data_IF_315496561593
#
_entry.id   IF_315496561593
#
_cell.length_a   1.000
_cell.length_b   1.000
_cell.length_c   1.000
_cell.angle_alpha   90.00
_cell.angle_beta   90.00
_cell.angle_gamma   90.00
#
_symmetry.space_group_name_H-M   'P 1'
#
loop_
_entity.id
_entity.type
_entity.pdbx_description
1 polymer ?
#
# COMPACT_ATOMS: atom_id res chain seq x y z
N UNK A 1 -40.01 -53.59 -56.30
CA UNK A 1 -41.28 -53.02 -55.09
C UNK A 1 -40.35 -51.73 -54.91
N UNK A 2 -40.94 -50.60 -54.65
CA UNK A 2 -40.23 -49.72 -54.48
C UNK A 2 -40.66 -49.39 -53.15
N UNK A 3 -39.90 -48.60 -52.01
CA UNK A 3 -39.81 -48.16 -50.76
C UNK A 3 -38.64 -47.87 -49.63
N UNK A 4 -38.51 -47.32 -49.20
CA UNK A 4 -38.39 -45.64 -48.83
C UNK A 4 -37.60 -45.36 -48.40
N UNK A 5 -36.73 -44.03 -48.71
CA UNK A 5 -35.71 -43.50 -48.52
C UNK A 5 -36.03 -42.10 -47.23
N UNK A 6 -35.63 -42.27 -45.73
CA UNK A 6 -36.53 -41.92 -44.55
C UNK A 6 -35.52 -40.56 -44.61
N UNK A 7 -35.95 -39.41 -45.11
CA UNK A 7 -34.85 -38.03 -44.55
C UNK A 7 -35.14 -37.92 -43.37
N UNK A 8 -33.84 -37.66 -42.82
CA UNK A 8 -34.15 -36.82 -41.37
C UNK A 8 -34.19 -35.33 -41.94
N UNK A 9 -35.08 -34.79 -41.45
CA UNK A 9 -34.93 -33.53 -41.55
C UNK A 9 -34.44 -32.90 -40.28
N UNK A 10 -33.98 -31.32 -40.62
CA UNK A 10 -33.07 -30.51 -40.13
C UNK A 10 -33.77 -30.26 -38.72
N UNK A 11 -33.10 -30.41 -37.50
CA UNK A 11 -32.78 -30.83 -35.93
C UNK A 11 -33.68 -28.94 -35.65
N UNK A 12 -34.61 -28.70 -35.80
CA UNK A 12 -35.21 -27.48 -34.76
C UNK A 12 -35.09 -27.91 -33.66
N UNK A 13 -33.23 -27.78 -32.77
CA UNK A 13 -33.18 -27.62 -31.37
C UNK A 13 -31.94 -27.58 -30.92
N UNK A 14 -31.35 -26.82 -31.88
CA UNK A 14 -29.73 -25.98 -31.12
C UNK A 14 -29.98 -24.41 -30.81
N UNK A 15 -31.01 -23.61 -31.67
CA UNK A 15 -30.75 -22.66 -30.97
C UNK A 15 -31.57 -21.88 -29.71
N UNK A 16 -32.24 -22.78 -29.02
CA UNK A 16 -32.66 -22.62 -27.54
C UNK A 16 -31.85 -22.73 -26.41
N UNK A 17 -30.83 -23.94 -26.22
CA UNK A 17 -29.35 -24.59 -25.89
C UNK A 17 -28.65 -23.86 -26.11
N UNK A 18 -28.35 -23.38 -27.15
CA UNK A 18 -27.04 -22.42 -27.11
C UNK A 18 -27.39 -20.76 -26.56
N UNK A 19 -28.33 -20.15 -26.75
CA UNK A 19 -29.38 -18.94 -25.70
C UNK A 19 -28.83 -19.33 -24.49
N UNK A 20 -29.25 -20.55 -23.89
CA UNK A 20 -28.85 -20.48 -22.19
C UNK A 20 -27.22 -20.58 -21.96
N UNK A 21 -27.21 -21.36 -23.05
CA UNK A 21 -25.47 -21.53 -22.32
C UNK A 21 -24.77 -20.29 -22.34
N UNK A 22 -24.82 -19.55 -23.35
CA UNK A 22 -24.34 -17.61 -24.16
C UNK A 22 -24.80 -16.88 -22.39
N UNK A 23 -26.16 -16.79 -22.31
CA UNK A 23 -26.41 -16.55 -20.91
C UNK A 23 -26.10 -16.41 -19.39
N UNK A 24 -25.68 -18.18 -19.71
CA UNK A 24 -24.80 -18.49 -18.55
C UNK A 24 -23.74 -18.32 -18.36
N UNK A 25 -22.84 -18.03 -19.78
CA UNK A 25 -21.57 -17.73 -19.36
C UNK A 25 -21.41 -15.88 -19.23
N UNK A 26 -22.53 -15.04 -19.98
CA UNK A 26 -21.86 -13.71 -19.96
C UNK A 26 -22.14 -13.32 -18.51
N UNK A 27 -23.49 -14.26 -17.96
CA UNK A 27 -24.11 -13.83 -16.33
C UNK A 27 -22.98 -14.40 -14.97
N UNK A 28 -22.21 -15.56 -15.64
CA UNK A 28 -20.91 -15.80 -14.58
C UNK A 28 -19.68 -14.54 -15.30
N UNK A 29 -19.16 -14.32 -16.37
CA UNK A 29 -18.23 -13.25 -16.74
C UNK A 29 -18.75 -11.56 -16.05
N UNK A 30 -19.76 -11.79 -15.88
CA UNK A 30 -20.43 -10.59 -15.23
C UNK A 30 -20.07 -10.27 -13.80
N UNK A 31 -20.46 -11.72 -13.22
CA UNK A 31 -20.30 -11.80 -11.81
C UNK A 31 -18.86 -12.06 -11.67
N UNK A 32 -18.17 -12.68 -12.26
CA UNK A 32 -16.60 -12.52 -12.00
C UNK A 32 -15.99 -11.27 -12.14
N UNK A 33 -16.42 -9.99 -13.13
CA UNK A 33 -15.64 -8.90 -13.32
C UNK A 33 -16.34 -8.34 -11.94
N UNK A 34 -17.20 -8.34 -11.43
CA UNK A 34 -18.07 -7.71 -10.01
C UNK A 34 -16.65 -7.97 -8.89
N UNK A 35 -16.82 -9.23 -9.16
CA UNK A 35 -16.16 -10.00 -7.96
C UNK A 35 -14.70 -9.44 -7.95
N UNK A 36 -14.00 -9.34 -9.05
CA UNK A 36 -13.13 -8.68 -9.16
C UNK A 36 -12.41 -7.22 -8.97
N UNK A 37 -13.92 -6.64 -9.34
CA UNK A 37 -13.51 -4.74 -9.18
C UNK A 37 -14.03 -4.61 -7.37
N UNK A 38 -14.79 -5.74 -6.75
CA UNK A 38 -15.03 -5.70 -5.20
C UNK A 38 -13.75 -6.08 -5.04
N UNK A 39 -12.37 -6.75 -5.14
CA UNK A 39 -11.08 -6.95 -4.50
C UNK A 39 -9.99 -6.34 -5.03
N UNK A 40 -10.15 -5.44 -5.70
CA UNK A 40 -9.20 -4.11 -5.90
C UNK A 40 -9.45 -2.94 -5.01
N UNK A 41 -7.84 -2.95 -4.12
CA UNK A 41 -8.04 -2.01 -3.22
C UNK A 41 -8.50 -0.26 -3.53
N UNK A 42 -9.27 0.15 -2.56
CA UNK A 42 -9.76 1.86 -3.36
C UNK A 42 -8.32 2.84 -3.54
N UNK A 43 -6.47 2.17 -3.11
CA UNK A 43 -5.83 2.99 -3.73
C UNK A 43 -4.74 1.50 -3.90
N UNK A 44 -3.88 1.94 -5.02
CA UNK A 44 -2.66 1.53 -5.33
C UNK A 44 -1.42 1.22 -4.36
N UNK A 45 -1.21 0.02 -4.51
CA UNK A 45 0.35 -0.45 -4.06
C UNK A 45 1.23 0.47 -3.99
N UNK A 46 1.90 0.95 -5.43
CA UNK A 46 2.31 1.93 -5.83
C UNK A 46 2.47 3.10 -4.75
N UNK A 47 1.12 3.64 -4.72
CA UNK A 47 0.96 4.86 -3.98
C UNK A 47 1.07 4.79 -2.54
N UNK A 48 0.72 3.96 -2.12
CA UNK A 48 1.01 3.01 -0.31
C UNK A 48 2.81 3.34 -0.48
N UNK A 49 3.61 2.92 -1.29
CA UNK A 49 4.51 2.70 -1.02
C UNK A 49 5.51 4.06 -1.41
N UNK A 50 4.80 5.01 -2.19
CA UNK A 50 5.24 6.11 -2.77
C UNK A 50 4.92 7.47 -1.80
N UNK A 51 3.62 7.32 -1.01
CA UNK A 51 3.13 7.89 0.45
C UNK A 51 4.30 7.97 1.28
N UNK A 52 4.69 6.35 1.53
CA UNK A 52 5.60 6.31 2.48
C UNK A 52 6.61 6.62 2.55
N UNK A 53 7.74 6.61 1.10
CA UNK A 53 8.82 7.50 0.39
C UNK A 53 8.88 8.52 0.81
N UNK A 54 7.48 9.39 0.15
CA UNK A 54 7.80 11.14 0.40
C UNK A 54 8.05 11.40 1.92
N UNK A 55 7.37 10.81 2.84
CA UNK A 55 6.84 11.06 4.33
C UNK A 55 8.51 10.44 5.01
N UNK A 56 9.15 9.65 4.66
CA UNK A 56 10.51 8.87 4.85
C UNK A 56 11.23 9.51 4.80
N UNK A 57 11.26 10.01 3.24
CA UNK A 57 12.47 11.01 2.70
C UNK A 57 11.95 12.32 3.41
N UNK A 58 11.10 13.10 3.65
CA UNK A 58 11.14 14.41 3.92
C UNK A 58 11.61 14.41 5.30
N UNK A 59 11.41 13.42 6.77
CA UNK A 59 11.94 13.52 8.17
C UNK A 59 13.46 12.71 7.67
N UNK A 60 13.91 11.75 6.64
CA UNK A 60 15.24 11.21 6.25
C UNK A 60 16.06 12.48 6.05
N UNK A 61 15.54 13.28 5.08
CA UNK A 61 16.25 14.63 4.82
C UNK A 61 16.43 15.67 6.24
N UNK A 62 15.66 15.89 6.58
CA UNK A 62 14.98 16.73 8.17
C UNK A 62 16.31 16.08 8.99
N UNK A 63 16.20 14.64 9.47
CA UNK A 63 17.43 14.09 10.46
C UNK A 63 18.92 13.95 9.69
N UNK A 64 19.26 14.10 8.35
CA UNK A 64 20.36 13.82 7.42
C UNK A 64 21.14 15.37 7.75
N UNK A 65 20.35 16.32 7.46
CA UNK A 65 20.69 17.82 7.53
C UNK A 65 20.63 18.18 8.73
N UNK A 66 19.68 18.48 9.68
CA UNK A 66 19.22 19.12 10.14
C UNK A 66 19.25 18.48 11.76
N UNK A 67 20.01 17.51 11.94
CA UNK A 67 19.09 17.09 13.42
C UNK A 67 18.83 17.63 14.52
N UNK A 68 19.69 18.38 14.71
CA UNK A 68 19.32 19.02 16.05
C UNK A 68 18.07 20.09 15.98
N UNK A 69 17.82 20.73 15.01
CA UNK A 69 16.67 21.50 14.65
C UNK A 69 15.57 20.41 14.77
N UNK A 70 15.80 19.07 13.81
CA UNK A 70 14.21 18.08 13.79
C UNK A 70 14.17 17.61 15.62
N UNK A 71 15.22 17.49 16.22
CA UNK A 71 15.14 16.96 17.75
C UNK A 71 14.39 18.36 18.19
N UNK A 72 15.05 19.44 18.33
CA UNK A 72 14.49 20.59 19.16
C UNK A 72 13.21 20.78 18.80
N UNK A 73 12.97 20.77 17.58
CA UNK A 73 11.14 20.83 17.00
C UNK A 73 9.89 20.13 17.48
N UNK A 74 10.76 18.43 18.10
CA UNK A 74 9.83 17.75 17.92
C UNK A 74 9.64 17.08 19.80
N UNK A 75 10.31 17.34 19.99
CA UNK A 75 11.06 16.96 21.57
C UNK A 75 11.86 17.74 22.37
N UNK A 76 10.85 17.84 24.48
CA UNK A 76 11.77 19.29 24.94
C UNK A 76 13.15 18.77 25.54
N UNK A 77 14.19 18.65 24.53
CA UNK A 77 15.42 18.01 24.96
C UNK A 77 16.66 18.75 24.09
N UNK A 78 17.40 18.98 24.70
CA UNK A 78 18.83 19.58 24.15
C UNK A 78 19.57 18.60 23.81
N UNK A 79 20.00 18.41 22.27
CA UNK A 79 20.26 17.51 21.56
C UNK A 79 21.99 17.68 21.54
N UNK A 80 22.56 16.59 22.24
CA UNK A 80 24.28 16.40 22.07
C UNK A 80 24.74 16.00 20.73
N UNK A 81 25.87 15.64 21.12
CA UNK A 81 26.82 15.59 19.88
C UNK A 81 26.34 13.78 19.33
N UNK A 82 25.52 12.92 20.22
CA UNK A 82 25.43 11.52 20.02
C UNK A 82 23.97 11.91 19.14
N UNK A 83 22.71 12.49 19.57
CA UNK A 83 22.01 12.58 19.16
C UNK A 83 21.82 13.23 17.98
N UNK A 84 23.31 14.21 17.62
CA UNK A 84 22.96 14.40 16.09
C UNK A 84 23.70 13.08 15.09
N UNK A 85 24.74 12.71 15.39
CA UNK A 85 25.32 11.84 15.14
C UNK A 85 24.26 10.58 14.75
N UNK A 86 23.20 10.35 15.74
CA UNK A 86 22.38 9.38 15.10
C UNK A 86 21.37 9.88 14.42
N UNK A 87 21.21 11.26 14.61
CA UNK A 87 19.99 11.44 13.96
C UNK A 87 20.48 11.88 12.07
N UNK A 88 22.02 12.03 11.80
CA UNK A 88 22.70 11.87 10.63
C UNK A 88 22.58 10.58 9.73
N UNK A 89 23.13 9.52 10.83
CA UNK A 89 22.99 8.39 10.72
C UNK A 89 21.67 7.90 10.19
N UNK A 90 20.64 8.16 10.75
CA UNK A 90 19.61 7.49 11.04
C UNK A 90 18.92 8.42 9.39
N UNK A 91 18.86 9.34 9.34
CA UNK A 91 18.43 10.20 8.01
C UNK A 91 19.10 9.69 6.87
N UNK A 92 20.39 9.19 6.57
CA UNK A 92 20.98 8.59 5.68
C UNK A 92 20.57 7.22 5.26
N UNK A 93 20.14 6.65 6.62
CA UNK A 93 19.47 5.20 6.50
C UNK A 93 18.09 5.48 5.76
N UNK A 94 17.09 6.32 6.31
CA UNK A 94 16.25 6.10 5.60
C UNK A 94 15.95 7.05 4.32
N UNK A 95 16.96 7.49 3.57
CA UNK A 95 17.11 7.75 2.36
C UNK A 95 17.58 6.78 1.58
N UNK A 96 18.89 5.91 2.12
CA UNK A 96 18.89 4.93 1.32
C UNK A 96 17.42 3.72 1.22
N UNK A 97 16.70 3.66 2.30
CA UNK A 97 15.57 3.01 2.74
C UNK A 97 14.47 3.35 1.45
N UNK A 98 14.27 4.74 1.07
CA UNK A 98 13.52 5.33 0.20
C UNK A 98 13.93 4.75 -1.49
N UNK A 99 15.17 5.23 -1.64
CA UNK A 99 15.79 4.67 -2.62
C UNK A 99 15.52 3.34 -3.19
N UNK A 100 15.88 2.20 -2.08
CA UNK A 100 15.84 0.95 -2.41
C UNK A 100 14.54 0.49 -2.55
N UNK A 101 13.06 1.10 -1.58
CA UNK A 101 12.06 0.73 -1.94
C UNK A 101 11.36 1.36 -3.47
N UNK A 102 12.41 2.41 -3.96
CA UNK A 102 11.72 3.18 -5.41
C UNK A 102 12.63 1.94 -6.29
N UNK A 103 13.41 1.31 -5.94
CA UNK A 103 13.72 0.49 -7.28
C UNK A 103 13.67 -1.44 -7.20
N UNK A 104 12.96 -1.32 -6.24
CA UNK A 104 12.76 -3.16 -6.10
C UNK A 104 10.90 -3.37 -6.95
N UNK A 105 10.95 -4.26 -6.56
CA UNK A 105 9.69 -5.53 -7.21
C UNK A 105 8.80 -4.87 -6.20
N UNK A 106 7.13 -4.86 -6.35
CA UNK A 106 6.53 -3.91 -5.68
C UNK A 106 5.49 -4.87 -5.19
N UNK A 107 5.85 -6.29 -5.62
CA UNK A 107 5.23 -7.52 -5.13
C UNK A 107 6.29 -7.79 -3.75
N UNK A 108 7.31 -7.11 -3.69
CA UNK A 108 8.22 -7.33 -2.21
C UNK A 108 8.07 -6.42 -1.60
N UNK A 109 8.20 -5.08 -2.19
CA UNK A 109 8.46 -3.60 -1.36
C UNK A 109 7.13 -3.86 -0.07
N UNK A 110 5.72 -4.12 -1.18
CA UNK A 110 4.67 -3.58 -0.16
C UNK A 110 4.69 -4.16 0.39
N UNK A 111 4.76 -5.22 0.83
CA UNK A 111 4.48 -5.91 2.58
C UNK A 111 5.55 -5.28 3.22
N UNK A 112 7.17 -5.12 2.80
CA UNK A 112 8.09 -4.74 3.76
C UNK A 112 7.46 -2.86 3.72
N UNK A 113 7.09 -2.43 2.90
CA UNK A 113 6.77 -1.17 3.17
C UNK A 113 5.64 -0.95 4.81
N UNK A 114 4.50 -2.00 4.45
CA UNK A 114 3.51 -1.91 5.10
C UNK A 114 4.33 -2.34 6.96
N UNK A 115 4.73 -3.43 7.07
CA UNK A 115 5.31 -3.68 7.96
C UNK A 115 6.39 -2.62 8.52
N UNK A 116 7.22 -2.64 7.75
CA UNK A 116 8.04 -1.22 8.43
C UNK A 116 7.37 0.13 8.80
N UNK A 117 5.80 0.61 7.79
CA UNK A 117 5.45 1.27 8.56
C UNK A 117 5.09 1.29 9.91
N UNK A 118 4.05 0.19 10.13
CA UNK A 118 3.64 -0.26 11.16
C UNK A 118 4.60 -0.74 12.06
N UNK A 119 5.78 -0.88 12.30
CA UNK A 119 6.61 -1.10 13.04
C UNK A 119 7.26 0.70 13.61
N UNK A 120 7.31 1.41 12.88
CA UNK A 120 7.63 3.04 12.97
C UNK A 120 6.78 3.53 13.57
N UNK A 121 5.79 3.78 13.17
CA UNK A 121 4.25 3.94 13.61
C UNK A 121 4.53 3.31 15.57
N UNK A 122 4.89 2.68 15.47
CA UNK A 122 4.50 1.71 17.00
C UNK A 122 5.71 2.23 17.85
N UNK A 123 6.95 2.37 17.91
CA UNK A 123 8.48 2.67 18.10
C UNK A 123 8.93 3.82 18.07
N UNK A 124 8.67 4.96 16.87
CA UNK A 124 8.80 5.95 17.06
C UNK A 124 7.69 7.00 17.47
N UNK A 125 6.92 7.42 16.81
CA UNK A 125 5.83 8.34 17.30
C UNK A 125 4.81 8.31 18.98
N UNK A 126 4.64 6.68 18.06
CA UNK A 126 3.87 6.00 19.06
C UNK A 126 4.35 5.92 21.14
N UNK A 127 5.37 5.32 20.69
CA UNK A 127 6.31 5.18 21.90
C UNK A 127 6.67 6.26 22.52
N UNK A 128 6.75 7.74 21.50
CA UNK A 128 7.71 8.83 21.75
C UNK A 128 6.44 9.49 22.93
N UNK A 129 5.21 9.21 22.29
CA UNK A 129 3.86 10.31 22.73
C UNK A 129 3.71 9.49 23.78
N UNK A 130 3.83 8.27 24.58
CA UNK A 130 3.87 7.41 25.46
C UNK A 130 4.55 7.51 26.94
N UNK A 131 5.86 7.82 26.02
CA UNK A 131 6.94 7.44 27.53
C UNK A 131 8.15 9.24 27.20
N UNK A 132 8.19 9.81 26.25
CA UNK A 132 9.14 10.88 26.15
C UNK A 132 8.26 12.40 26.37
N UNK A 133 8.74 13.32 26.80
CA UNK A 133 8.24 15.04 26.78
C UNK A 133 8.73 14.91 25.23
N UNK A 134 7.78 15.63 24.26
CA UNK A 134 7.59 15.54 23.44
C UNK A 134 6.99 17.10 23.21
N UNK A 135 6.57 17.46 22.12
CA UNK A 135 6.36 19.65 22.08
C UNK A 135 4.85 19.19 21.09
N UNK A 136 4.12 20.01 21.04
CA UNK A 136 2.60 20.04 20.22
C UNK A 136 3.03 19.42 18.65
N UNK A 137 4.47 19.83 18.05
CA UNK A 137 4.85 19.23 16.87
C UNK A 137 5.20 18.15 16.46
N UNK A 138 4.84 17.29 17.36
CA UNK A 138 5.73 15.97 17.10
C UNK A 138 4.05 15.58 17.04
N UNK A 139 2.83 15.92 17.45
CA UNK A 139 1.80 15.36 17.06
C UNK A 139 1.24 15.22 15.58
N UNK A 140 1.96 15.73 14.23
CA UNK A 140 2.21 15.59 13.47
C UNK A 140 3.04 14.15 12.59
N UNK A 141 3.84 13.71 13.48
CA UNK A 141 4.29 12.29 13.19
C UNK A 141 3.74 10.96 13.16
N UNK A 142 2.84 11.17 14.25
CA UNK A 142 1.62 10.03 14.21
C UNK A 142 0.44 9.80 13.40
N UNK A 143 0.14 11.78 12.71
CA UNK A 143 -1.12 11.71 11.92
C UNK A 143 -0.32 11.44 10.48
N UNK A 144 0.94 11.58 10.06
CA UNK A 144 1.52 11.14 9.10
C UNK A 144 1.69 9.90 8.63
N UNK A 145 2.51 9.31 9.63
CA UNK A 145 2.54 7.94 9.64
C UNK A 145 1.37 7.31 9.71
N UNK A 146 0.08 7.44 11.00
CA UNK A 146 -1.13 6.71 10.50
C UNK A 146 -1.88 7.06 9.39
N UNK A 147 -1.64 7.87 8.76
CA UNK A 147 -2.31 8.09 7.50
C UNK A 147 -1.56 7.54 5.87
N UNK A 148 -0.55 7.02 6.17
CA UNK A 148 0.09 6.27 5.37
C UNK A 148 -0.32 5.07 5.79
N UNK A 149 0.27 4.50 6.76
CA UNK A 149 -0.39 3.18 7.03
C UNK A 149 -2.11 2.67 7.33
N UNK A 150 -3.05 3.59 6.54
CA UNK A 150 -4.10 3.56 6.49
C UNK A 150 -3.96 3.81 4.77
N UNK A 151 -3.24 4.41 4.28
CA UNK A 151 -3.19 4.00 2.84
C UNK A 151 -2.87 2.41 2.51
N UNK A 152 -1.93 2.53 3.29
CA UNK A 152 -1.18 0.70 2.77
C UNK A 152 -2.68 -0.24 3.14
N UNK A 153 -3.52 0.31 4.28
CA UNK A 153 -4.55 -0.82 4.15
C UNK A 153 -5.69 -0.91 3.29
N UNK A 154 -5.98 0.38 2.70
CA UNK A 154 -6.78 0.50 1.74
C UNK A 154 -6.04 0.38 0.38
N UNK A 155 -5.11 -0.50 0.47
CA UNK A 155 -4.08 -0.49 -1.01
C UNK A 155 -3.89 -2.46 -1.37
N UNK A 156 -4.46 -2.86 0.04
CA UNK A 156 -4.71 -4.20 -0.13
C UNK A 156 -5.54 -4.80 -0.34
#
# INVERSE_FOLDING_TARGET
ISARVKERGPGIGSTHDERRQEQGSVSRRRKRKRKRKRRRGVCTKSLAISANCVVGAAYGLQFFLAPGFTIEQNFKVVPDKYHKFMGRFTGMCMLTLCKLMKSADEAIVWPVSFAFTAAVMACGPGFAEMYLDTTPMHKVAPVLVGGVLAVHLLSA
#
